data_IF_370240345929
#
_entry.id   IF_370240345929
#
_cell.length_a   1.000
_cell.length_b   1.000
_cell.length_c   1.000
_cell.angle_alpha   90.00
_cell.angle_beta   90.00
_cell.angle_gamma   90.00
#
_symmetry.space_group_name_H-M   'P 1'
#
loop_
_entity.id
_entity.type
_entity.pdbx_description
1 polymer ?
#
# COMPACT_ATOMS: atom_id res chain seq x y z
N UNK A 1 -10.84 -12.85 -12.07
CA UNK A 1 -10.54 -12.30 -10.86
C UNK A 1 -9.28 -13.13 -9.97
N UNK A 2 -8.38 -12.08 -9.79
CA UNK A 2 -6.61 -13.17 -9.75
C UNK A 2 -6.69 -13.22 -7.79
N UNK A 3 -6.60 -14.08 -7.78
CA UNK A 3 -6.74 -15.11 -6.06
C UNK A 3 -5.95 -14.39 -5.55
N UNK A 4 -4.68 -13.73 -6.12
CA UNK A 4 -3.69 -12.93 -5.51
C UNK A 4 -3.74 -11.80 -4.56
N UNK A 5 -4.58 -10.93 -5.33
CA UNK A 5 -5.26 -9.60 -4.64
C UNK A 5 -6.12 -9.88 -3.05
N UNK A 6 -6.81 -11.12 -3.13
CA UNK A 6 -6.86 -11.49 -1.09
C UNK A 6 -6.40 -11.86 -0.35
N UNK A 7 -5.35 -12.57 -1.06
CA UNK A 7 -3.93 -12.77 -0.16
C UNK A 7 -3.34 -11.60 0.91
N UNK A 8 -3.44 -10.65 -0.06
CA UNK A 8 -2.51 -9.46 0.73
C UNK A 8 -3.39 -8.69 1.85
N UNK A 9 -4.51 -8.60 1.82
CA UNK A 9 -5.54 -8.42 2.94
C UNK A 9 -5.75 -9.11 3.91
N UNK A 10 -5.06 -10.30 4.05
CA UNK A 10 -5.34 -11.31 4.98
C UNK A 10 -4.19 -11.68 5.86
N UNK A 11 -2.86 -11.35 5.56
CA UNK A 11 -1.88 -12.01 6.34
C UNK A 11 -1.16 -11.39 7.53
N UNK A 12 -2.17 -10.36 8.41
CA UNK A 12 -2.05 -9.64 9.49
C UNK A 12 -3.15 -10.26 10.37
N UNK A 13 -2.96 -11.66 10.41
CA UNK A 13 -3.48 -12.47 11.74
C UNK A 13 -2.26 -13.11 12.95
N UNK A 14 -1.91 -12.25 13.57
CA UNK A 14 -1.07 -13.52 14.57
C UNK A 14 -1.65 -14.73 15.56
N UNK A 15 -1.23 -15.54 15.26
CA UNK A 15 -1.73 -16.38 15.69
C UNK A 15 -1.03 -16.96 17.10
N UNK A 16 -1.32 -15.96 18.44
CA UNK A 16 -1.18 -16.22 19.92
C UNK A 16 -1.82 -17.65 20.40
N UNK A 17 -1.09 -18.74 20.14
CA UNK A 17 -1.19 -19.68 20.66
C UNK A 17 0.04 -19.49 22.02
N UNK A 18 -0.22 -19.02 23.54
CA UNK A 18 0.64 -19.13 24.38
C UNK A 18 -0.66 -20.15 25.46
N UNK A 19 -0.24 -20.87 25.80
CA UNK A 19 -1.45 -21.78 26.66
C UNK A 19 -0.14 -21.70 28.07
N UNK A 20 -1.16 -21.42 28.97
CA UNK A 20 -0.66 -21.06 30.34
C UNK A 20 -1.12 -20.56 31.46
N UNK A 21 -1.78 -21.02 32.33
CA UNK A 21 -2.34 -20.67 33.90
C UNK A 21 -4.08 -20.17 33.77
N UNK A 22 -5.00 -21.05 33.59
CA UNK A 22 -6.34 -20.67 34.04
C UNK A 22 -6.74 -20.16 35.48
N UNK A 23 -6.10 -19.49 36.03
CA UNK A 23 -6.28 -18.49 37.64
C UNK A 23 -6.18 -17.05 37.80
N UNK A 24 -5.81 -16.35 36.57
CA UNK A 24 -6.45 -15.19 36.49
C UNK A 24 -7.26 -14.53 35.61
N UNK A 25 -7.91 -15.02 34.77
CA UNK A 25 -8.74 -14.53 33.46
C UNK A 25 -9.81 -14.04 33.94
N UNK A 26 -10.57 -14.26 35.36
CA UNK A 26 -11.66 -13.30 35.63
C UNK A 26 -11.74 -12.25 36.26
N UNK A 27 -10.35 -12.09 36.85
CA UNK A 27 -9.98 -10.77 37.44
C UNK A 27 -9.46 -9.66 36.26
N UNK A 28 -8.97 -10.13 35.16
CA UNK A 28 -8.45 -9.38 33.93
C UNK A 28 -9.57 -8.86 33.14
N UNK A 29 -10.74 -9.71 32.47
CA UNK A 29 -11.88 -9.59 31.75
C UNK A 29 -12.76 -8.39 32.94
N UNK A 30 -12.70 -8.42 33.73
CA UNK A 30 -13.86 -7.40 34.61
C UNK A 30 -13.16 -6.32 34.61
N UNK A 31 -11.04 -6.22 35.19
CA UNK A 31 -10.64 -5.11 34.86
C UNK A 31 -10.50 -4.14 33.93
N UNK A 32 -10.36 -4.98 32.45
CA UNK A 32 -10.40 -4.44 31.17
C UNK A 32 -12.05 -3.95 30.70
N UNK A 33 -13.70 -4.72 31.49
CA UNK A 33 -14.21 -3.95 30.99
C UNK A 33 -14.44 -2.72 31.79
N UNK A 34 -13.63 -2.25 32.93
CA UNK A 34 -13.74 -1.29 33.86
C UNK A 34 -13.06 0.08 33.21
N UNK A 35 -11.78 0.02 33.04
CA UNK A 35 -11.03 0.36 31.89
C UNK A 35 -11.60 0.81 30.40
N UNK A 36 -11.81 0.14 30.08
CA UNK A 36 -13.07 -0.13 28.42
C UNK A 36 -14.43 1.30 29.17
N UNK A 37 -14.82 1.21 30.06
CA UNK A 37 -16.00 1.65 30.13
C UNK A 37 -15.87 3.19 30.82
N UNK A 38 -14.42 3.61 30.79
CA UNK A 38 -13.63 5.09 31.58
C UNK A 38 -13.97 6.37 29.91
N UNK A 39 -14.90 7.17 30.54
CA UNK A 39 -15.24 8.04 29.39
C UNK A 39 -14.13 9.08 29.13
N UNK A 40 -13.70 9.40 28.15
CA UNK A 40 -12.53 9.81 27.34
C UNK A 40 -12.64 11.32 26.82
N UNK A 41 -14.13 11.58 26.33
CA UNK A 41 -14.98 12.65 25.72
C UNK A 41 -16.38 12.43 26.51
N UNK A 42 -17.10 13.64 26.94
CA UNK A 42 -18.36 13.82 26.76
C UNK A 42 -18.71 14.89 25.63
N UNK A 43 -19.69 14.78 24.36
CA UNK A 43 -20.12 15.74 23.75
C UNK A 43 -21.67 15.24 24.18
N UNK A 44 -22.49 16.89 24.41
CA UNK A 44 -23.27 16.65 24.79
C UNK A 44 -23.91 15.60 25.73
N UNK A 45 -24.77 14.99 25.17
CA UNK A 45 -25.13 13.73 26.02
C UNK A 45 -24.39 12.30 25.72
N UNK A 46 -22.97 12.62 25.16
CA UNK A 46 -22.89 10.87 24.03
C UNK A 46 -21.92 11.42 24.83
N UNK A 47 -21.24 10.08 25.69
CA UNK A 47 -20.02 9.67 26.01
C UNK A 47 -18.79 8.75 25.12
N UNK A 48 -17.82 9.50 24.93
CA UNK A 48 -17.13 8.68 24.26
C UNK A 48 -16.12 7.62 25.41
N UNK A 49 -15.79 6.19 24.66
CA UNK A 49 -15.24 5.51 26.22
C UNK A 49 -14.24 5.12 25.49
N UNK A 50 -13.32 4.63 26.54
CA UNK A 50 -11.77 4.22 26.18
C UNK A 50 -12.03 2.96 25.17
N UNK A 51 -12.72 2.03 25.65
CA UNK A 51 -13.56 0.48 24.32
C UNK A 51 -13.96 1.54 22.93
N UNK A 52 -14.49 2.19 22.60
CA UNK A 52 -14.66 2.69 21.55
C UNK A 52 -13.36 3.59 21.29
N UNK A 53 -12.89 4.03 21.36
CA UNK A 53 -11.36 4.47 21.24
C UNK A 53 -10.13 3.38 20.76
N UNK A 54 -10.12 2.24 21.66
CA UNK A 54 -9.46 1.28 21.71
C UNK A 54 -9.80 0.37 20.12
N UNK A 55 -11.15 -0.07 20.10
CA UNK A 55 -11.39 -0.51 19.07
C UNK A 55 -11.64 0.07 18.19
N UNK A 56 -11.46 1.59 17.23
CA UNK A 56 -11.53 2.50 16.43
C UNK A 56 -9.72 2.14 16.34
N UNK A 57 -8.99 2.23 16.90
CA UNK A 57 -7.86 2.22 16.47
C UNK A 57 -7.28 0.73 16.24
N UNK A 58 -7.48 -0.48 16.73
CA UNK A 58 -7.57 -1.77 15.63
C UNK A 58 -7.90 -1.17 14.66
N UNK A 59 -9.40 -1.24 14.22
CA UNK A 59 -9.43 -1.19 13.01
C UNK A 59 -8.95 -0.46 11.72
N UNK A 60 -8.12 1.08 12.13
CA UNK A 60 -7.36 1.57 11.57
C UNK A 60 -6.13 0.87 11.56
N UNK A 61 -5.23 0.72 12.76
CA UNK A 61 -4.04 -0.28 12.22
C UNK A 61 -4.44 -1.33 11.49
N UNK A 62 -4.93 -2.32 11.60
CA UNK A 62 -5.25 -3.85 10.70
C UNK A 62 -5.42 -2.95 9.23
N UNK A 63 -5.47 -2.12 8.84
CA UNK A 63 -5.82 -1.75 7.30
C UNK A 63 -4.62 -0.94 7.29
N UNK A 64 -3.92 -0.64 7.91
CA UNK A 64 -2.41 -0.20 7.50
C UNK A 64 -1.27 -1.66 7.88
N UNK A 65 -1.68 -2.80 8.26
CA UNK A 65 -0.99 -4.33 8.31
C UNK A 65 -0.20 -3.76 9.53
N UNK A 66 -0.71 -2.95 11.05
CA UNK A 66 0.09 -2.69 12.12
C UNK A 66 -0.54 -3.19 13.16
N UNK A 67 -0.45 -3.70 14.29
CA UNK A 67 -0.89 -3.41 15.56
C UNK A 67 -0.65 -2.38 16.69
N UNK A 68 -1.72 -2.99 17.49
CA UNK A 68 -1.86 -1.77 18.69
C UNK A 68 -0.69 -1.85 19.33
N UNK A 69 0.04 -3.21 19.62
CA UNK A 69 1.57 -3.56 19.97
C UNK A 69 2.67 -2.70 19.59
N UNK A 70 2.64 -2.92 18.41
CA UNK A 70 3.38 -2.00 17.46
C UNK A 70 3.66 -0.24 17.96
N UNK A 71 2.13 0.34 17.62
CA UNK A 71 2.19 1.62 18.24
C UNK A 71 2.59 2.01 19.58
N UNK A 72 2.33 0.82 20.46
CA UNK A 72 2.42 1.10 22.06
C UNK A 72 3.73 1.36 22.34
N UNK A 73 4.86 0.78 21.51
CA UNK A 73 6.11 0.91 21.54
C UNK A 73 6.83 1.75 21.66
N UNK A 74 6.37 2.80 20.97
CA UNK A 74 6.76 4.17 21.15
C UNK A 74 5.44 5.62 21.97
N UNK A 75 6.19 5.72 23.04
CA UNK A 75 5.36 6.43 24.04
C UNK A 75 4.94 7.84 23.57
N UNK A 76 6.08 8.33 22.70
CA UNK A 76 5.52 9.74 21.89
C UNK A 76 4.43 9.65 21.05
N UNK A 77 4.63 8.71 20.49
CA UNK A 77 3.84 8.02 18.92
C UNK A 77 2.57 7.65 19.40
N UNK A 78 2.77 6.97 20.70
CA UNK A 78 1.32 6.45 21.26
C UNK A 78 0.44 7.52 21.80
N UNK A 79 1.15 8.64 22.28
CA UNK A 79 0.23 9.57 22.91
C UNK A 79 -0.45 10.46 21.70
N UNK A 80 0.25 10.52 20.73
CA UNK A 80 0.14 11.57 19.44
C UNK A 80 -1.40 10.87 18.98
N UNK A 81 -0.78 9.43 18.62
CA UNK A 81 -2.36 8.77 18.09
C UNK A 81 -3.28 8.22 18.89
N UNK A 82 -3.49 8.04 20.24
CA UNK A 82 -4.48 8.09 21.18
C UNK A 82 -5.25 9.85 20.79
N UNK A 83 -4.48 10.77 21.08
CA UNK A 83 -5.26 12.43 21.02
C UNK A 83 -5.87 12.42 19.61
N UNK A 84 -5.05 12.21 18.35
CA UNK A 84 -5.54 12.02 17.05
C UNK A 84 -6.88 11.54 16.71
N UNK A 85 -6.81 10.30 17.14
CA UNK A 85 -7.98 8.82 17.32
C UNK A 85 -8.92 9.38 17.93
N UNK A 86 -8.72 10.05 19.47
CA UNK A 86 -10.31 10.84 20.29
C UNK A 86 -10.44 11.93 19.60
N UNK A 87 -9.76 12.49 18.88
CA UNK A 87 -10.17 14.09 18.31
C UNK A 87 -10.67 13.41 16.76
N UNK A 88 -10.71 12.15 16.46
CA UNK A 88 -11.42 11.98 15.10
C UNK A 88 -12.98 11.13 15.84
N UNK A 89 -13.19 10.34 16.88
CA UNK A 89 -14.30 9.79 17.02
C UNK A 89 -14.90 11.06 17.37
N UNK A 90 -14.82 12.35 17.91
CA UNK A 90 -15.43 13.40 18.43
C UNK A 90 -15.89 14.10 17.35
N UNK A 91 -14.87 14.10 16.56
CA UNK A 91 -15.75 15.09 14.99
C UNK A 91 -16.68 13.75 14.18
N UNK A 92 -16.52 12.61 14.48
CA UNK A 92 -17.36 11.65 14.05
C UNK A 92 -19.12 12.36 14.78
N UNK A 93 -19.01 12.08 15.95
CA UNK A 93 -20.23 12.05 16.46
C UNK A 93 -21.01 14.04 15.88
N UNK A 94 -19.94 14.74 16.13
CA UNK A 94 -20.42 16.35 15.50
C UNK A 94 -20.92 15.91 14.14
N UNK A 95 -20.49 15.34 12.67
CA UNK A 95 -20.74 15.07 11.86
C UNK A 95 -21.95 14.38 11.62
N UNK A 96 -21.91 13.34 12.70
CA UNK A 96 -23.24 12.62 12.54
C UNK A 96 -24.37 13.85 13.02
N UNK A 97 -24.18 14.70 13.80
CA UNK A 97 -25.10 15.88 14.13
C UNK A 97 -25.62 16.45 12.92
N UNK A 98 -24.47 17.00 12.47
CA UNK A 98 -24.67 17.78 11.14
C UNK A 98 -25.36 16.99 10.17
N UNK A 99 -25.06 15.38 10.07
CA UNK A 99 -26.40 14.75 9.17
C UNK A 99 -27.62 14.75 9.59
N UNK A 100 -28.19 15.06 10.61
CA UNK A 100 -28.67 14.92 10.95
C UNK A 100 -29.84 16.31 10.96
N UNK A 101 -29.30 17.54 11.18
CA UNK A 101 -29.49 18.57 10.48
C UNK A 101 -29.70 18.84 9.43
N UNK A 102 -28.54 18.15 8.86
CA UNK A 102 -29.41 18.53 6.81
C UNK A 102 -30.07 17.23 6.10
N UNK A 103 -30.55 16.22 7.20
CA UNK A 103 -30.91 15.25 6.52
C UNK A 103 -30.48 13.78 6.28
N UNK A 104 -28.98 14.04 6.24
CA UNK A 104 -28.54 13.09 5.20
C UNK A 104 -28.74 11.37 5.79
N UNK A 105 -29.31 11.44 7.13
CA UNK A 105 -29.96 10.23 8.19
C UNK A 105 -31.06 9.70 7.54
N UNK A 106 -31.58 10.48 6.42
CA UNK A 106 -32.55 10.00 6.05
C UNK A 106 -32.72 9.42 4.60
N UNK A 107 -32.25 8.18 4.87
CA UNK A 107 -31.86 6.78 3.80
C UNK A 107 -33.15 6.31 2.96
N UNK A 108 -33.10 6.45 2.03
CA UNK A 108 -33.83 6.13 0.27
C UNK A 108 -33.57 4.74 0.16
N UNK A 109 -34.57 3.90 -0.42
CA UNK A 109 -34.24 2.82 -0.94
C UNK A 109 -32.97 2.29 -1.17
N UNK A 110 -32.88 3.31 -2.47
CA UNK A 110 -31.28 3.10 -3.21
C UNK A 110 -29.85 3.01 -2.36
N UNK A 111 -30.15 4.02 -1.58
CA UNK A 111 -28.72 4.16 -0.39
C UNK A 111 -29.24 3.13 0.32
N UNK A 112 -29.90 2.34 0.66
CA UNK A 112 -29.90 1.21 1.58
C UNK A 112 -29.81 -0.33 0.81
N UNK A 113 -29.68 0.01 -0.68
CA UNK A 113 -29.19 -0.74 -1.80
C UNK A 113 -28.34 -0.84 -1.68
N UNK A 114 -27.11 0.07 -1.91
CA UNK A 114 -25.85 0.59 -1.82
C UNK A 114 -24.57 0.23 -0.54
N UNK A 115 -25.74 0.48 0.79
CA UNK A 115 -24.96 -0.29 1.86
C UNK A 115 -25.25 -1.56 2.43
N UNK A 116 -26.20 -2.11 1.38
CA UNK A 116 -26.09 -3.65 1.31
C UNK A 116 -25.38 -4.55 0.74
N UNK A 117 -25.04 -3.59 -0.33
CA UNK A 117 -23.71 -3.92 -1.57
C UNK A 117 -22.72 -4.03 -0.81
N UNK A 118 -22.41 -2.78 -0.46
CA UNK A 118 -21.05 -2.86 0.64
C UNK A 118 -20.93 -3.44 1.82
N UNK A 119 -21.85 -4.08 2.58
CA UNK A 119 -21.78 -5.15 3.49
C UNK A 119 -21.60 -6.20 2.89
N UNK A 120 -22.27 -6.37 2.22
CA UNK A 120 -22.25 -8.46 1.58
C UNK A 120 -21.11 -8.34 0.64
N UNK A 121 -20.73 -7.70 0.47
CA UNK A 121 -19.11 -7.47 -0.49
C UNK A 121 -18.00 -7.88 0.06
N UNK A 122 -17.82 -7.26 1.02
CA UNK A 122 -17.02 -7.37 2.65
C UNK A 122 -17.33 -8.52 2.95
N UNK A 123 -18.53 -9.40 3.79
CA UNK A 123 -18.92 -10.16 3.91
C UNK A 123 -18.76 -11.62 3.13
N UNK A 124 -19.01 -11.45 1.71
CA UNK A 124 -18.83 -12.43 1.18
C UNK A 124 -17.29 -12.83 0.63
N UNK A 125 -16.41 -11.54 0.70
CA UNK A 125 -14.55 -11.93 0.88
C UNK A 125 -14.36 -12.45 2.04
N UNK A 126 -14.65 -12.40 3.42
CA UNK A 126 -14.67 -13.11 4.13
C UNK A 126 -15.22 -14.58 4.26
N UNK A 127 -16.40 -14.59 3.85
CA UNK A 127 -16.63 -16.32 3.99
C UNK A 127 -16.31 -17.35 2.73
N UNK A 128 -15.84 -16.26 1.62
CA UNK A 128 -14.92 -17.37 0.36
C UNK A 128 -13.60 -17.46 1.64
N UNK A 129 -12.74 -16.47 2.00
CA UNK A 129 -11.68 -16.97 3.16
C UNK A 129 -11.53 -17.89 4.49
N UNK A 130 -12.95 -17.67 5.03
CA UNK A 130 -13.34 -18.89 5.66
C UNK A 130 -13.67 -19.89 5.36
N UNK A 131 -14.18 -20.26 4.23
CA UNK A 131 -14.19 -21.55 3.76
C UNK A 131 -12.84 -22.22 3.32
N UNK A 132 -11.86 -21.51 2.55
CA UNK A 132 -10.65 -22.03 2.32
C UNK A 132 -9.76 -22.40 3.31
N UNK A 133 -9.66 -21.88 4.38
CA UNK A 133 -8.93 -21.84 5.64
C UNK A 133 -9.74 -23.42 6.43
N UNK A 134 -11.50 -23.12 6.25
CA UNK A 134 -11.90 -24.54 6.90
C UNK A 134 -11.75 -25.74 5.79
N UNK A 135 -11.42 -25.84 5.25
CA UNK A 135 -11.31 -26.65 4.02
C UNK A 135 -9.47 -27.35 4.12
N UNK A 136 -8.85 -26.39 4.42
CA UNK A 136 -7.62 -26.73 4.80
C UNK A 136 -7.22 -27.30 6.12
N UNK A 137 -7.86 -26.63 6.71
CA UNK A 137 -7.77 -27.20 8.10
C UNK A 137 -8.58 -28.68 8.28
N UNK A 138 -9.51 -29.16 7.97
CA UNK A 138 -9.88 -30.68 7.60
C UNK A 138 -8.64 -31.70 6.75
N UNK A 139 -9.01 -30.78 5.78
CA UNK A 139 -7.72 -31.82 4.71
C UNK A 139 -6.45 -32.13 5.78
N UNK A 140 -5.68 -30.99 6.73
CA UNK A 140 -4.77 -31.46 7.06
C UNK A 140 -4.63 -32.29 8.31
N UNK A 141 -5.96 -31.91 8.99
CA UNK A 141 -6.26 -33.01 10.30
C UNK A 141 -8.04 -33.05 10.40
N UNK A 142 -8.35 -34.54 9.90
CA UNK A 142 -9.54 -34.79 9.65
C UNK A 142 -10.43 -35.17 10.53
N UNK A 143 -10.22 -34.90 11.87
CA UNK A 143 -10.65 -34.65 13.33
C UNK A 143 -11.54 -33.70 13.28
N UNK A 144 -10.74 -32.66 12.52
CA UNK A 144 -11.81 -31.27 12.70
C UNK A 144 -12.99 -31.57 12.09
N UNK A 145 -13.60 -30.26 12.41
CA UNK A 145 -15.25 -30.16 11.94
C UNK A 145 -15.18 -28.79 11.24
N UNK A 146 -15.53 -28.94 9.63
CA UNK A 146 -15.34 -27.98 8.87
C UNK A 146 -16.51 -26.80 9.30
N UNK A 147 -17.72 -27.04 9.72
CA UNK A 147 -18.45 -25.53 10.09
C UNK A 147 -17.98 -25.39 11.34
N UNK A 148 -17.76 -25.72 12.29
CA UNK A 148 -16.63 -25.21 13.75
C UNK A 148 -15.44 -24.01 12.94
N UNK A 149 -14.73 -24.62 12.13
CA UNK A 149 -13.43 -24.09 11.91
C UNK A 149 -13.92 -22.94 10.91
N UNK A 150 -14.97 -23.05 9.66
CA UNK A 150 -15.30 -22.00 9.37
C UNK A 150 -16.26 -20.77 10.44
N UNK A 151 -16.89 -21.53 10.83
CA UNK A 151 -17.26 -20.25 12.08
C UNK A 151 -16.72 -19.94 13.18
N UNK A 152 -15.42 -20.29 13.30
CA UNK A 152 -14.65 -19.64 13.75
C UNK A 152 -13.42 -18.14 12.78
N UNK A 153 -13.54 -18.42 12.16
CA UNK A 153 -12.71 -17.78 10.85
C UNK A 153 -13.68 -16.45 10.83
N UNK A 154 -15.02 -16.77 10.65
CA UNK A 154 -15.95 -15.56 10.60
C UNK A 154 -16.29 -15.07 11.73
N UNK A 155 -16.35 -15.88 13.21
CA UNK A 155 -15.96 -14.88 14.22
C UNK A 155 -15.05 -14.24 14.92
N UNK A 156 -13.56 -14.77 14.47
CA UNK A 156 -12.64 -14.14 15.05
C UNK A 156 -12.43 -12.60 13.98
N UNK A 157 -13.01 -13.23 12.63
CA UNK A 157 -12.42 -11.43 11.74
C UNK A 157 -13.46 -10.60 12.49
N UNK A 158 -14.79 -10.82 12.52
CA UNK A 158 -15.28 -9.96 13.08
C UNK A 158 -15.27 -9.35 14.51
N UNK A 159 -14.42 -10.05 15.89
CA UNK A 159 -14.47 -10.01 17.00
C UNK A 159 -12.75 -8.93 16.61
N UNK A 160 -12.00 -9.39 15.88
CA UNK A 160 -10.65 -8.56 15.48
C UNK A 160 -10.83 -7.10 15.36
N UNK A 161 -12.13 -6.93 14.45
CA UNK A 161 -12.67 -5.00 14.30
C UNK A 161 -13.47 -4.41 15.76
N UNK A 162 -14.05 -5.70 16.36
CA UNK A 162 -14.80 -5.40 17.43
C UNK A 162 -16.20 -5.20 17.08
N UNK A 163 -16.47 -5.71 15.53
CA UNK A 163 -18.03 -6.24 15.46
C UNK A 163 -18.31 -7.23 15.86
N UNK A 164 -19.48 -7.61 16.02
CA UNK A 164 -20.65 -8.89 15.33
C UNK A 164 -20.88 -8.82 13.64
N UNK A 165 -20.86 -9.96 12.47
CA UNK A 165 -21.74 -9.41 11.32
C UNK A 165 -22.97 -8.53 11.32
N UNK A 166 -23.58 -8.88 12.64
CA UNK A 166 -25.04 -7.67 12.72
C UNK A 166 -24.69 -6.24 12.75
N UNK A 167 -23.59 -6.38 14.01
CA UNK A 167 -23.68 -4.94 14.20
C UNK A 167 -22.60 -4.27 13.16
N UNK A 168 -21.66 -4.52 12.41
CA UNK A 168 -21.22 -4.45 11.38
C UNK A 168 -21.76 -3.49 9.84
N UNK A 169 -22.90 -3.90 9.54
CA UNK A 169 -24.07 -3.50 9.18
C UNK A 169 -24.61 -1.85 9.82
N UNK A 170 -24.39 -1.30 10.36
CA UNK A 170 -24.69 -0.51 11.36
C UNK A 170 -23.09 0.63 10.88
N UNK A 171 -22.22 -0.16 11.24
CA UNK A 171 -20.95 0.42 10.81
C UNK A 171 -21.05 1.20 9.33
N UNK A 172 -21.24 0.03 8.56
CA UNK A 172 -21.28 0.41 7.33
C UNK A 172 -21.99 1.79 6.96
N UNK A 173 -24.02 1.73 7.37
CA UNK A 173 -24.49 2.56 7.26
C UNK A 173 -24.10 3.80 7.99
N UNK A 174 -23.82 3.59 9.02
CA UNK A 174 -22.96 5.00 9.61
C UNK A 174 -21.70 6.14 8.91
N UNK A 175 -21.01 4.81 8.25
CA UNK A 175 -20.09 5.52 7.32
C UNK A 175 -20.68 5.97 5.47
N UNK A 176 -21.60 5.63 5.37
CA UNK A 176 -22.05 5.98 4.21
C UNK A 176 -23.19 7.21 4.56
N UNK A 177 -23.09 7.80 5.91
CA UNK A 177 -24.24 8.87 6.88
C UNK A 177 -22.86 9.98 6.62
N UNK A 178 -21.89 9.49 6.98
CA UNK A 178 -20.41 10.48 7.76
C UNK A 178 -20.30 10.84 6.11
N UNK A 179 -19.68 9.72 5.49
CA UNK A 179 -19.99 10.23 4.03
C UNK A 179 -20.53 11.20 3.30
N UNK A 180 -21.84 11.43 3.35
CA UNK A 180 -22.24 12.50 2.88
C UNK A 180 -21.95 13.84 3.37
N UNK A 181 -21.88 14.06 4.67
CA UNK A 181 -21.43 14.90 5.38
C UNK A 181 -19.96 15.47 4.69
N UNK A 182 -18.97 14.53 4.14
CA UNK A 182 -17.66 14.98 3.62
C UNK A 182 -18.29 15.76 2.42
N UNK A 183 -18.90 14.78 1.77
CA UNK A 183 -19.14 15.06 0.08
C UNK A 183 -20.00 16.30 0.22
N UNK A 184 -20.59 16.74 1.05
CA UNK A 184 -21.19 18.32 0.91
C UNK A 184 -20.22 19.54 1.64
N UNK A 185 -19.31 19.22 2.32
CA UNK A 185 -18.03 19.77 3.06
C UNK A 185 -17.19 20.20 1.88
N UNK A 186 -17.40 19.37 1.19
CA UNK A 186 -15.96 19.75 0.10
C UNK A 186 -16.47 19.89 -1.01
N UNK A 187 -17.99 19.88 -1.44
CA UNK A 187 -18.59 20.19 -2.88
C UNK A 187 -17.91 20.87 -3.80
N UNK A 188 -17.65 22.51 -3.08
CA UNK A 188 -17.30 23.26 -3.54
C UNK A 188 -15.89 23.66 -3.87
N UNK A 189 -14.81 22.72 -3.32
CA UNK A 189 -13.56 22.50 -3.67
C UNK A 189 -12.89 22.23 -5.11
N UNK A 190 -11.98 23.22 -5.82
CA UNK A 190 -11.71 23.26 -6.87
C UNK A 190 -10.57 23.09 -6.98
N UNK A 191 -9.80 23.09 -7.70
CA UNK A 191 -8.65 23.25 -8.68
C UNK A 191 -8.65 23.53 -9.98
N UNK A 192 -7.97 24.70 -10.32
CA UNK A 192 -7.66 25.67 -11.54
C UNK A 192 -6.31 25.34 -12.48
N UNK A 193 -6.55 25.09 -13.58
CA UNK A 193 -5.28 24.80 -14.36
C UNK A 193 -4.44 25.92 -13.74
N UNK A 194 -4.60 26.65 -13.58
CA UNK A 194 -3.75 28.37 -13.41
C UNK A 194 -2.85 27.49 -12.16
N UNK A 195 -3.59 27.10 -11.18
CA UNK A 195 -2.60 26.47 -9.72
C UNK A 195 -2.33 25.33 -10.00
N UNK A 196 -2.49 24.44 -10.69
CA UNK A 196 -1.67 23.28 -11.01
C UNK A 196 -0.54 23.53 -11.86
N UNK A 197 -0.75 24.29 -13.02
CA UNK A 197 0.51 24.88 -13.94
C UNK A 197 1.78 26.43 -12.62
N UNK A 198 1.19 26.52 -12.09
CA UNK A 198 1.93 27.21 -11.01
C UNK A 198 2.53 26.75 -10.06
N UNK A 199 1.93 25.41 -9.63
CA UNK A 199 2.62 24.20 -8.50
C UNK A 199 3.83 23.58 -9.92
N UNK A 200 3.37 23.14 -10.40
CA UNK A 200 4.27 22.40 -11.86
C UNK A 200 5.76 23.23 -11.63
N UNK A 201 5.13 24.53 -12.14
CA UNK A 201 6.45 25.48 -12.81
C UNK A 201 7.45 25.48 -11.30
N UNK A 202 6.79 25.86 -9.92
CA UNK A 202 7.55 25.78 -8.73
C UNK A 202 8.29 24.94 -8.53
N UNK A 203 7.91 23.77 -8.79
CA UNK A 203 8.42 22.17 -8.57
C UNK A 203 9.72 22.02 -9.30
N UNK A 204 9.38 22.04 -10.43
CA UNK A 204 10.44 22.41 -12.06
C UNK A 204 11.60 22.87 -11.30
N UNK A 205 11.40 24.46 -11.00
CA UNK A 205 12.54 25.04 -10.24
C UNK A 205 13.07 24.89 -9.17
N UNK A 206 12.55 24.22 -8.19
CA UNK A 206 13.34 23.61 -7.31
C UNK A 206 13.90 22.19 -7.63
N UNK A 207 13.95 20.99 -8.18
CA UNK A 207 14.36 20.42 -8.37
C UNK A 207 15.51 20.32 -9.32
N UNK A 208 15.16 21.18 -10.69
CA UNK A 208 16.42 21.84 -10.97
C UNK A 208 17.61 22.23 -9.65
N UNK A 209 17.30 23.13 -8.91
CA UNK A 209 17.94 23.84 -8.04
C UNK A 209 18.53 22.54 -7.37
N UNK A 210 18.14 21.72 -6.63
CA UNK A 210 18.10 20.71 -6.16
C UNK A 210 19.03 19.36 -6.43
N UNK A 211 18.99 19.52 -7.74
CA UNK A 211 19.74 18.42 -9.24
C UNK A 211 21.06 19.03 -9.08
N UNK A 212 21.29 20.27 -8.72
CA UNK A 212 22.53 21.32 -9.48
C UNK A 212 23.57 20.72 -7.83
N UNK A 213 22.95 20.44 -7.08
CA UNK A 213 23.70 20.25 -5.81
C UNK A 213 24.26 18.59 -5.42
N UNK A 214 23.25 18.04 -6.18
CA UNK A 214 22.95 16.75 -5.40
C UNK A 214 22.30 15.93 -6.83
N UNK A 215 22.49 15.41 -7.39
CA UNK A 215 22.51 14.26 -8.70
C UNK A 215 21.84 13.79 -8.41
N UNK A 216 21.89 12.81 -6.81
CA UNK A 216 21.06 11.79 -6.86
C UNK A 216 19.90 12.18 -5.78
N UNK A 217 19.43 13.36 -6.18
CA UNK A 217 18.07 13.93 -5.39
C UNK A 217 16.84 12.94 -6.09
N UNK A 218 16.71 12.89 -7.37
CA UNK A 218 15.86 12.00 -8.42
C UNK A 218 15.42 10.61 -7.47
N UNK A 219 16.43 9.81 -7.09
CA UNK A 219 16.57 8.18 -6.04
C UNK A 219 15.89 9.09 -4.58
N UNK A 220 16.29 10.36 -3.64
CA UNK A 220 15.47 10.93 -2.81
C UNK A 220 14.02 10.94 -2.60
N UNK A 221 13.35 11.19 -4.02
CA UNK A 221 12.61 11.95 -4.54
C UNK A 221 11.62 10.64 -4.45
N UNK A 222 12.30 9.72 -5.32
CA UNK A 222 11.49 8.48 -5.60
C UNK A 222 11.26 7.75 -4.14
N UNK A 223 12.24 7.96 -3.29
CA UNK A 223 11.94 6.92 -1.66
C UNK A 223 11.13 7.01 -1.20
N UNK A 224 10.80 9.08 -1.14
CA UNK A 224 9.91 9.70 -0.47
C UNK A 224 8.25 9.59 -1.46
N UNK A 225 8.07 8.96 -2.04
CA UNK A 225 7.00 9.04 -2.78
C UNK A 225 6.47 10.40 -3.59
N UNK A 226 7.68 10.91 -3.49
CA UNK A 226 7.51 11.93 -4.23
C UNK A 226 7.11 12.53 -5.89
N UNK A 227 6.86 12.94 -6.63
CA UNK A 227 6.97 13.28 -8.14
C UNK A 227 7.90 13.93 -8.72
N UNK A 228 9.01 13.34 -9.28
CA UNK A 228 9.91 13.64 -9.95
C UNK A 228 9.26 14.49 -11.38
N UNK A 229 9.92 15.54 -11.61
CA UNK A 229 9.80 16.33 -12.85
C UNK A 229 10.95 16.71 -13.41
N UNK A 230 11.86 16.72 -12.77
CA UNK A 230 13.71 16.70 -13.72
C UNK A 230 14.37 15.47 -13.12
N UNK A 231 14.65 15.23 -14.73
CA UNK A 231 16.15 14.12 -14.64
C UNK A 231 17.00 14.67 -15.38
N UNK A 232 17.77 14.23 -14.44
CA UNK A 232 19.62 14.83 -15.45
C UNK A 232 19.79 13.35 -16.35
N UNK A 233 20.71 13.53 -16.88
CA UNK A 233 21.06 12.83 -17.97
C UNK A 233 21.31 11.23 -17.25
N UNK A 234 21.27 10.17 -17.98
CA UNK A 234 21.36 8.68 -17.73
C UNK A 234 20.44 7.86 -17.07
N UNK A 235 19.15 8.74 -16.77
CA UNK A 235 17.76 8.54 -16.59
C UNK A 235 17.03 7.46 -17.73
N UNK A 236 16.40 6.47 -16.74
CA UNK A 236 15.69 5.74 -18.75
C UNK A 236 14.78 4.89 -18.01
N UNK A 237 13.82 4.54 -19.04
CA UNK A 237 12.74 3.33 -18.53
C UNK A 237 13.49 2.21 -18.97
N UNK A 238 13.76 1.05 -18.62
CA UNK A 238 14.42 -0.75 -18.87
C UNK A 238 13.59 -1.60 -18.66
N UNK A 239 13.55 -2.49 -19.92
CA UNK A 239 12.57 -3.49 -19.54
C UNK A 239 13.63 -5.05 -19.68
N UNK A 240 13.50 -6.23 -19.57
CA UNK A 240 14.41 -7.25 -19.99
C UNK A 240 14.00 -8.12 -19.81
N UNK A 241 14.92 -9.06 -20.77
CA UNK A 241 14.68 -10.72 -20.71
C UNK A 241 15.50 -11.32 -19.95
N UNK A 242 15.25 -12.39 -19.02
CA UNK A 242 15.85 -12.89 -18.03
C UNK A 242 16.29 -14.45 -18.81
N UNK A 243 17.01 -14.92 -19.13
CA UNK A 243 17.27 -16.25 -19.24
C UNK A 243 18.05 -16.77 -18.16
N UNK A 244 17.30 -17.10 -17.15
CA UNK A 244 17.84 -18.22 -16.01
C UNK A 244 18.43 -18.92 -16.26
N UNK A 245 19.48 -19.60 -15.40
CA UNK A 245 20.06 -20.90 -15.02
C UNK A 245 19.52 -21.05 -14.50
N UNK A 246 19.93 -22.62 -14.27
CA UNK A 246 19.13 -23.93 -13.56
C UNK A 246 19.07 -23.93 -12.29
N UNK A 247 18.38 -23.98 -11.58
CA UNK A 247 18.70 -24.15 -9.91
C UNK A 247 19.84 -24.04 -9.24
N UNK A 248 20.99 -25.52 -9.67
CA UNK A 248 21.60 -25.91 -9.10
C UNK A 248 22.74 -24.55 -9.44
N UNK A 249 23.22 -24.18 -10.72
CA UNK A 249 23.65 -23.17 -10.98
C UNK A 249 23.67 -21.90 -10.59
N UNK A 250 22.31 -21.81 -10.74
CA UNK A 250 22.08 -20.30 -9.57
C UNK A 250 22.45 -20.07 -8.26
N UNK A 251 22.07 -21.39 -7.66
CA UNK A 251 22.16 -20.98 -6.29
C UNK A 251 23.97 -21.37 -6.09
N UNK A 252 24.71 -21.95 -6.80
CA UNK A 252 26.05 -22.66 -6.81
C UNK A 252 27.06 -21.08 -6.87
N UNK A 253 26.42 -20.14 -7.97
CA UNK A 253 26.88 -19.08 -8.01
C UNK A 253 26.69 -17.77 -7.32
N UNK A 254 25.46 -17.73 -6.94
CA UNK A 254 25.25 -16.85 -5.85
C UNK A 254 25.79 -17.41 -4.76
N UNK A 255 26.09 -18.40 -4.42
CA UNK A 255 27.26 -18.72 -3.02
C UNK A 255 28.43 -18.33 -3.22
N UNK A 256 29.06 -18.58 -4.61
CA UNK A 256 30.05 -18.27 -4.94
C UNK A 256 30.60 -16.64 -4.73
N UNK A 257 29.67 -15.99 -5.56
CA UNK A 257 29.32 -14.36 -5.80
C UNK A 257 29.42 -13.74 -4.49
N UNK A 258 28.81 -14.06 -3.22
CA UNK A 258 28.64 -13.77 -1.66
C UNK A 258 29.74 -14.19 -0.66
N UNK A 259 31.18 -15.18 -1.32
CA UNK A 259 32.15 -15.62 -0.79
C UNK A 259 33.02 -14.45 -1.26
N UNK A 260 33.04 -14.30 -2.38
CA UNK A 260 34.12 -13.28 -3.22
C UNK A 260 35.34 -14.62 -4.06
N UNK A 261 34.58 -15.24 -4.02
CA UNK A 261 34.84 -16.80 -4.53
C UNK A 261 35.05 -16.69 -6.68
N UNK A 262 36.02 -15.81 -6.56
CA UNK A 262 35.61 -14.99 -8.23
C UNK A 262 35.96 -16.07 -9.22
N UNK A 263 36.47 -16.95 -9.23
CA UNK A 263 37.15 -18.44 -10.02
C UNK A 263 36.32 -19.10 -10.36
N UNK A 264 35.24 -19.33 -8.96
CA UNK A 264 34.45 -20.56 -9.17
C UNK A 264 32.97 -20.02 -9.53
N UNK A 265 32.65 -18.33 -9.57
CA UNK A 265 31.74 -17.38 -10.01
C UNK A 265 31.99 -17.56 -11.42
N UNK A 266 33.22 -17.38 -12.23
CA UNK A 266 33.50 -17.19 -13.37
C UNK A 266 32.81 -18.57 -13.89
N UNK A 267 33.53 -19.35 -13.79
CA UNK A 267 33.93 -20.59 -14.32
C UNK A 267 32.36 -21.38 -14.29
N UNK A 268 31.36 -21.54 -13.34
CA UNK A 268 29.77 -21.29 -13.03
C UNK A 268 29.17 -20.32 -14.33
N UNK A 269 29.51 -19.08 -14.41
CA UNK A 269 28.58 -17.99 -15.03
C UNK A 269 29.17 -18.51 -16.46
N UNK A 270 29.95 -18.77 -16.85
CA UNK A 270 30.80 -19.26 -18.02
C UNK A 270 29.88 -20.69 -18.65
N UNK A 271 29.96 -21.60 -17.82
CA UNK A 271 29.26 -22.93 -18.08
C UNK A 271 27.88 -22.87 -17.98
N UNK A 272 27.33 -21.47 -17.49
CA UNK A 272 25.57 -21.49 -17.71
C UNK A 272 25.65 -20.66 -18.54
N UNK A 273 26.31 -19.78 -19.24
CA UNK A 273 26.03 -19.05 -20.23
C UNK A 273 25.85 -19.97 -21.47
N UNK A 274 26.63 -20.97 -21.54
CA UNK A 274 27.45 -21.91 -23.04
C UNK A 274 26.40 -22.80 -22.79
N UNK A 275 25.57 -22.96 -21.60
CA UNK A 275 23.84 -23.70 -21.91
C UNK A 275 22.81 -23.32 -22.37
N UNK A 276 22.62 -22.03 -22.22
CA UNK A 276 21.57 -20.74 -22.63
C UNK A 276 22.17 -20.19 -24.23
N UNK A 277 23.43 -20.13 -24.66
CA UNK A 277 23.83 -19.98 -25.72
C UNK A 277 22.98 -19.99 -26.85
N UNK A 278 22.30 -21.39 -27.29
CA UNK A 278 21.03 -21.27 -28.22
C UNK A 278 20.25 -20.32 -28.41
N UNK A 279 19.60 -19.89 -27.25
CA UNK A 279 18.63 -19.03 -26.72
C UNK A 279 19.09 -17.73 -27.00
N UNK A 280 20.12 -17.10 -26.65
CA UNK A 280 21.13 -16.02 -26.99
C UNK A 280 20.98 -15.48 -28.14
N UNK A 281 21.66 -16.57 -29.13
CA UNK A 281 21.99 -16.67 -30.64
C UNK A 281 20.19 -16.48 -30.91
N UNK A 282 18.77 -16.97 -31.10
CA UNK A 282 18.38 -17.01 -31.33
C UNK A 282 17.71 -15.74 -31.21
N UNK A 283 17.76 -14.83 -29.75
CA UNK A 283 16.75 -13.61 -29.81
C UNK A 283 17.73 -12.73 -30.11
N UNK A 284 19.11 -12.94 -30.47
CA UNK A 284 20.00 -11.54 -31.12
C UNK A 284 19.33 -11.27 -32.56
N UNK A 285 19.15 -13.28 -33.38
CA UNK A 285 18.69 -13.09 -34.82
C UNK A 285 17.65 -12.29 -34.68
N UNK A 286 16.77 -12.34 -34.09
CA UNK A 286 15.40 -12.30 -34.21
C UNK A 286 15.36 -10.85 -33.86
N UNK A 287 15.94 -10.04 -32.95
CA UNK A 287 15.99 -8.50 -32.75
C UNK A 287 16.86 -8.25 -33.81
N UNK A 288 17.58 -8.81 -34.35
CA UNK A 288 18.46 -7.98 -35.70
C UNK A 288 17.74 -7.72 -37.00
N UNK A 289 16.47 -9.01 -37.23
CA UNK A 289 15.64 -8.91 -38.26
C UNK A 289 14.50 -8.09 -38.46
N UNK A 290 14.59 -7.81 -36.53
CA UNK A 290 13.58 -6.25 -36.22
C UNK A 290 12.38 -6.87 -35.56
N UNK A 291 12.18 -8.22 -35.03
CA UNK A 291 11.13 -8.29 -33.78
C UNK A 291 11.27 -7.68 -32.75
N UNK A 292 9.93 -7.40 -32.43
CA UNK A 292 9.90 -6.73 -31.03
C UNK A 292 10.05 -7.36 -29.74
N UNK A 293 10.98 -6.49 -28.81
CA UNK A 293 11.24 -6.79 -27.82
C UNK A 293 10.81 -7.34 -27.06
N UNK A 294 9.20 -6.91 -26.98
CA UNK A 294 8.16 -7.14 -25.50
C UNK A 294 7.86 -8.92 -26.10
N UNK A 295 7.61 -9.27 -27.99
CA UNK A 295 7.08 -10.63 -28.48
C UNK A 295 8.23 -11.66 -27.62
N UNK A 296 9.92 -11.01 -27.56
CA UNK A 296 10.82 -11.89 -27.61
C UNK A 296 10.51 -12.51 -26.06
N UNK A 297 10.08 -11.44 -24.97
CA UNK A 297 10.09 -11.32 -23.61
C UNK A 297 9.14 -12.08 -23.09
N UNK A 298 7.58 -12.47 -23.83
CA UNK A 298 6.61 -12.93 -23.92
C UNK A 298 6.86 -14.84 -23.83
N UNK A 299 8.24 -15.10 -24.72
CA UNK A 299 8.25 -16.39 -25.34
C UNK A 299 9.63 -16.92 -24.01
N UNK A 300 10.30 -15.61 -23.56
CA UNK A 300 11.89 -16.26 -23.63
C UNK A 300 11.66 -15.79 -22.13
N UNK A 301 11.18 -14.48 -20.94
CA UNK A 301 11.99 -14.40 -20.06
C UNK A 301 11.21 -14.78 -18.76
N UNK A 302 12.37 -15.73 -17.81
CA UNK A 302 11.69 -15.97 -16.81
C UNK A 302 12.05 -15.12 -15.38
N UNK A 303 11.95 -13.96 -15.56
CA UNK A 303 11.23 -13.09 -14.54
C UNK A 303 9.67 -12.76 -14.72
N UNK A 304 9.72 -13.04 -13.32
CA UNK A 304 7.90 -13.35 -13.23
C UNK A 304 7.56 -11.78 -13.30
N UNK A 305 8.03 -11.02 -12.71
CA UNK A 305 7.79 -9.67 -12.59
C UNK A 305 7.41 -9.03 -13.55
N UNK A 306 8.86 -8.72 -14.95
CA UNK A 306 8.46 -8.32 -15.89
C UNK A 306 7.85 -9.35 -17.25
N UNK A 307 7.00 -10.20 -16.58
CA UNK A 307 5.93 -10.18 -17.63
C UNK A 307 4.70 -10.08 -16.88
N UNK A 308 4.36 -9.54 -16.02
CA UNK A 308 3.50 -8.77 -16.20
C UNK A 308 3.63 -7.04 -16.59
N UNK A 309 2.09 -6.38 -16.55
CA UNK A 309 1.72 -4.99 -16.75
C UNK A 309 2.18 -4.20 -15.45
N UNK A 310 2.66 -3.15 -15.41
CA UNK A 310 3.26 -2.26 -16.72
C UNK A 310 5.02 -2.71 -17.31
N UNK A 311 5.25 -3.67 -15.88
CA UNK A 311 6.69 -3.87 -16.11
C UNK A 311 7.07 -4.28 -17.77
N UNK A 312 6.10 -5.04 -18.40
CA UNK A 312 6.54 -5.60 -19.65
C UNK A 312 6.65 -4.84 -20.85
N UNK A 313 5.96 -3.40 -20.31
CA UNK A 313 5.40 -2.77 -21.43
C UNK A 313 6.18 -1.08 -21.17
N UNK A 314 6.17 -0.66 -19.85
CA UNK A 314 6.93 0.30 -19.37
C UNK A 314 8.11 0.29 -18.92
N UNK A 315 8.42 -0.71 -18.77
CA UNK A 315 9.54 -1.16 -17.81
C UNK A 315 9.74 -0.18 -16.39
N UNK A 316 10.81 -0.35 -15.63
CA UNK A 316 10.98 0.14 -14.41
C UNK A 316 12.33 1.29 -14.98
N UNK A 317 11.60 2.64 -14.35
CA UNK A 317 12.58 3.90 -14.10
C UNK A 317 14.18 3.28 -13.49
N UNK A 318 15.30 3.36 -13.76
CA UNK A 318 16.54 3.23 -13.28
C UNK A 318 17.20 4.67 -13.71
N UNK A 319 18.66 4.92 -13.25
CA UNK A 319 19.30 6.15 -12.74
C UNK A 319 20.78 5.64 -12.63
N UNK A 320 21.57 6.43 -13.01
CA UNK A 320 23.60 6.61 -12.84
C UNK A 320 23.40 6.22 -10.82
N UNK A 321 22.08 6.70 -10.01
CA UNK A 321 22.57 6.69 -9.14
C UNK A 321 21.36 5.67 -8.02
N UNK A 322 20.99 4.89 -8.80
CA UNK A 322 20.18 3.79 -8.80
C UNK A 322 20.92 2.86 -7.64
N UNK A 323 20.33 1.92 -6.61
CA UNK A 323 20.82 0.98 -6.06
C UNK A 323 21.20 -0.17 -6.91
N UNK A 324 22.18 -0.72 -7.07
CA UNK A 324 22.73 -1.82 -7.84
C UNK A 324 22.41 -3.30 -6.94
N UNK A 325 21.13 -3.96 -7.41
CA UNK A 325 20.78 -5.31 -6.79
C UNK A 325 21.59 -6.09 -7.54
N UNK A 326 21.47 -6.11 -9.08
CA UNK A 326 22.10 -7.17 -9.91
C UNK A 326 23.29 -6.48 -10.35
N UNK A 327 25.12 -7.27 -10.25
CA UNK A 327 26.19 -6.69 -10.24
C UNK A 327 26.24 -6.45 -12.08
N UNK A 328 26.66 -5.33 -12.54
CA UNK A 328 27.11 -4.93 -13.36
C UNK A 328 25.61 -4.92 -14.27
N UNK A 329 24.76 -4.61 -13.68
CA UNK A 329 23.45 -4.36 -14.62
C UNK A 329 23.18 -2.16 -14.95
N UNK A 330 23.59 -1.72 -13.89
CA UNK A 330 23.77 -0.16 -14.08
C UNK A 330 24.37 -0.06 -15.18
N UNK A 331 25.70 -0.46 -15.12
CA UNK A 331 26.68 -0.34 -16.13
C UNK A 331 26.36 -0.82 -17.30
N UNK A 332 25.48 -1.86 -17.98
CA UNK A 332 24.77 -1.86 -18.49
C UNK A 332 23.85 -1.21 -19.23
N UNK A 333 23.30 -0.83 -18.32
CA UNK A 333 21.92 0.48 -18.77
C UNK A 333 22.87 1.81 -19.22
N UNK A 334 23.67 1.81 -18.51
CA UNK A 334 24.86 3.40 -18.56
C UNK A 334 24.89 3.49 -20.34
N UNK A 335 25.62 2.15 -20.93
CA UNK A 335 25.46 1.90 -22.34
C UNK A 335 24.57 2.12 -23.54
N UNK A 336 23.25 2.18 -22.53
CA UNK A 336 21.91 2.42 -23.55
C UNK A 336 22.06 3.93 -23.61
N UNK A 337 21.96 4.51 -25.04
CA UNK A 337 21.84 5.83 -25.30
C UNK A 337 20.19 6.42 -26.29
N UNK A 338 19.92 5.46 -26.53
CA UNK A 338 18.31 5.88 -27.56
C UNK A 338 17.46 4.57 -26.92
N UNK A 339 16.24 4.62 -27.39
CA UNK A 339 15.12 4.29 -26.74
C UNK A 339 15.28 2.96 -27.80
N UNK A 340 14.71 1.96 -27.45
CA UNK A 340 14.44 0.94 -28.38
C UNK A 340 15.93 -0.12 -28.46
N UNK A 341 16.60 0.60 -27.88
CA UNK A 341 18.13 -0.16 -27.83
C UNK A 341 18.32 -1.45 -26.63
N UNK A 342 19.43 -2.08 -27.61
CA UNK A 342 19.06 -3.43 -26.10
C UNK A 342 20.75 -3.74 -26.19
N UNK A 343 21.08 -4.07 -25.02
CA UNK A 343 22.35 -4.07 -24.24
C UNK A 343 23.05 -5.61 -24.92
N UNK A 344 24.12 -5.85 -24.62
CA UNK A 344 24.69 -6.80 -25.04
C UNK A 344 24.61 -7.99 -23.95
N UNK A 345 24.55 -8.90 -24.47
CA UNK A 345 24.22 -9.96 -23.10
C UNK A 345 25.01 -10.10 -21.14
N UNK A 346 24.68 -9.45 -20.53
CA UNK A 346 24.94 -9.21 -19.19
C UNK A 346 25.10 -10.53 -18.16
N UNK A 347 26.01 -11.40 -18.29
CA UNK A 347 25.69 -12.64 -16.93
C UNK A 347 25.78 -11.90 -16.46
N UNK A 348 24.91 -12.96 -15.23
CA UNK A 348 25.26 -12.73 -13.83
C UNK A 348 24.52 -13.85 -13.08
N UNK A 349 24.63 -14.07 -11.67
CA UNK A 349 24.66 -15.20 -10.86
C UNK A 349 23.21 -15.97 -11.07
N UNK A 350 22.59 -14.59 -11.20
CA UNK A 350 20.77 -15.35 -11.98
C UNK A 350 20.75 -15.95 -13.38
N UNK A 351 21.35 -15.53 -14.15
CA UNK A 351 21.76 -16.06 -15.23
C UNK A 351 22.09 -14.82 -16.69
N UNK A 352 21.32 -14.96 -17.93
CA UNK A 352 21.91 -13.96 -18.38
C UNK A 352 20.94 -12.56 -19.18
N UNK A 353 20.89 -12.27 -18.54
CA UNK A 353 19.91 -10.30 -19.15
C UNK A 353 20.57 -10.10 -20.62
N UNK A 354 19.23 -9.32 -21.63
CA UNK A 354 19.05 -8.43 -22.32
C UNK A 354 18.56 -7.35 -21.77
N UNK A 355 19.19 -6.50 -21.81
CA UNK A 355 18.32 -5.47 -21.27
C UNK A 355 17.80 -4.37 -22.61
N UNK A 356 16.87 -3.56 -22.41
CA UNK A 356 16.18 -3.15 -23.75
C UNK A 356 15.78 -1.41 -23.18
N UNK A 357 16.39 -0.34 -23.48
CA UNK A 357 15.86 0.90 -23.08
C UNK A 357 14.63 1.15 -23.63
N UNK A 358 13.20 1.53 -22.60
CA UNK A 358 12.56 1.46 -23.53
C UNK A 358 11.92 3.26 -23.77
N UNK A 359 12.70 4.35 -22.55
CA UNK A 359 12.19 5.34 -22.75
C UNK A 359 13.30 6.11 -22.21
N UNK A 360 13.59 7.19 -22.61
CA UNK A 360 15.01 8.10 -22.30
C UNK A 360 14.38 8.98 -21.41
N UNK A 361 14.53 9.34 -19.89
CA UNK A 361 13.59 10.49 -18.97
C UNK A 361 14.51 11.48 -19.27
N UNK A 362 15.71 12.14 -19.77
CA UNK A 362 16.71 13.32 -19.48
C UNK A 362 15.38 14.65 -19.91
N UNK A 363 15.76 15.53 -18.84
CA UNK A 363 15.33 17.11 -19.06
C UNK A 363 13.92 16.91 -18.42
N UNK A 364 13.29 18.17 -18.28
CA UNK A 364 11.65 18.62 -17.59
C UNK A 364 10.90 17.48 -18.19
N UNK A 365 10.01 16.66 -17.29
CA UNK A 365 8.94 16.02 -17.53
C UNK A 365 7.68 17.08 -18.17
N UNK A 366 6.89 16.72 -19.60
CA UNK A 366 6.12 18.14 -19.70
C UNK A 366 4.73 18.32 -19.12
N UNK A 367 4.41 19.47 -18.65
CA UNK A 367 3.25 19.62 -18.04
C UNK A 367 2.06 18.79 -18.41
N UNK A 368 2.14 18.65 -19.59
CA UNK A 368 0.82 17.99 -19.70
C UNK A 368 0.95 16.20 -19.98
N UNK A 369 1.86 15.48 -19.95
CA UNK A 369 2.13 14.25 -18.84
C UNK A 369 1.93 14.04 -17.48
N UNK A 370 1.69 15.25 -16.94
CA UNK A 370 1.54 15.09 -15.56
C UNK A 370 0.57 15.59 -14.56
N UNK A 371 -0.43 16.57 -15.73
CA UNK A 371 -1.02 17.59 -15.61
C UNK A 371 -2.22 16.60 -14.56
N UNK A 372 -3.05 15.53 -14.98
CA UNK A 372 -3.97 14.95 -14.34
C UNK A 372 -3.88 14.08 -13.06
N UNK A 373 -2.58 14.29 -13.10
CA UNK A 373 -1.99 13.36 -12.07
C UNK A 373 -2.18 14.42 -10.78
N UNK A 374 -1.29 15.74 -11.53
CA UNK A 374 -0.88 16.66 -10.11
C UNK A 374 -2.36 17.35 -9.68
N UNK A 375 -3.15 17.35 -10.75
CA UNK A 375 -4.51 18.10 -10.27
C UNK A 375 -5.26 16.97 -9.58
N UNK A 376 -5.34 16.11 -9.70
CA UNK A 376 -6.03 14.14 -8.66
C UNK A 376 -5.07 14.96 -7.40
N UNK A 377 -4.11 14.85 -7.29
CA UNK A 377 -3.18 15.03 -5.93
C UNK A 377 -3.42 16.25 -5.30
N UNK A 378 -3.18 17.41 -6.44
CA UNK A 378 -3.93 18.81 -5.74
C UNK A 378 -5.13 18.41 -4.98
N UNK A 379 -6.32 18.75 -5.72
CA UNK A 379 -7.64 18.66 -5.49
C UNK A 379 -7.92 17.57 -4.13
N UNK A 380 -6.88 16.12 -4.09
CA UNK A 380 -7.50 15.65 -2.84
C UNK A 380 -6.64 16.47 -1.56
N UNK A 381 -5.51 16.66 -1.58
CA UNK A 381 -5.35 17.50 -1.00
C UNK A 381 -6.09 19.06 -0.31
N UNK A 382 -6.32 19.90 -1.07
CA UNK A 382 -7.36 20.60 -0.99
C UNK A 382 -8.72 20.41 -0.37
N UNK A 383 -8.84 19.14 -0.46
CA UNK A 383 -10.24 18.77 0.06
C UNK A 383 -10.12 18.00 1.58
N UNK A 384 -8.95 17.47 1.46
CA UNK A 384 -8.64 17.12 3.05
C UNK A 384 -8.51 18.45 3.81
N UNK A 385 -7.76 19.60 3.22
CA UNK A 385 -7.90 20.34 4.18
C UNK A 385 -9.01 21.41 4.26
N UNK A 386 -10.03 21.49 3.68
CA UNK A 386 -11.41 21.82 3.70
C UNK A 386 -11.82 21.38 4.78
N UNK A 387 -11.95 19.82 4.84
CA UNK A 387 -12.39 18.93 5.97
C UNK A 387 -11.65 18.92 7.42
N UNK A 388 -10.55 19.33 7.56
CA UNK A 388 -10.18 19.80 8.62
C UNK A 388 -10.24 21.25 9.46
N UNK A 389 -10.52 22.30 8.37
CA UNK A 389 -10.75 23.49 8.06
C UNK A 389 -12.09 23.53 9.16
N UNK A 390 -12.68 22.91 8.68
CA UNK A 390 -14.39 22.99 8.87
C UNK A 390 -14.87 21.94 10.33
N UNK A 391 -14.03 20.78 10.00
CA UNK A 391 -14.21 19.89 11.42
C UNK A 391 -13.54 20.65 12.42
N UNK A 392 -12.71 21.26 12.57
CA UNK A 392 -11.72 21.88 13.49
C UNK A 392 -12.93 22.85 14.30
N UNK A 393 -13.22 24.01 13.59
CA UNK A 393 -14.18 24.82 13.21
C UNK A 393 -15.25 24.14 14.34
N UNK A 394 -15.63 22.79 14.06
CA UNK A 394 -16.98 22.33 14.59
C UNK A 394 -16.61 22.06 15.80
N UNK A 395 -15.12 21.29 16.22
CA UNK A 395 -14.94 21.06 17.49
C UNK A 395 -14.53 21.85 18.59
N UNK A 396 -14.30 23.58 18.05
CA UNK A 396 -14.25 24.50 18.52
C UNK A 396 -14.71 25.48 18.83
N UNK A 397 -16.26 25.42 18.26
CA UNK A 397 -17.58 25.75 18.89
C UNK A 397 -18.10 24.76 19.48
N UNK A 398 -18.14 23.70 19.76
CA UNK A 398 -18.33 22.82 20.69
C UNK A 398 -17.92 23.17 21.86
N UNK A 399 -16.53 23.34 21.65
CA UNK A 399 -15.79 23.72 22.72
C UNK A 399 -16.18 24.88 23.70
N UNK A 400 -16.32 26.06 23.07
CA UNK A 400 -16.92 27.45 23.14
C UNK A 400 -18.61 27.14 23.69
N UNK A 401 -18.62 26.41 23.13
CA UNK A 401 -20.39 26.14 23.66
C UNK A 401 -20.51 25.29 24.62
N UNK A 402 -19.48 24.98 25.93
CA UNK A 402 -19.34 23.91 26.71
C UNK A 402 -19.89 22.93 26.65
N UNK A 403 -20.80 22.02 25.37
CA UNK A 403 -21.10 20.94 24.98
C UNK A 403 -19.89 20.04 24.75
N UNK A 404 -19.00 20.00 24.00
CA UNK A 404 -17.53 19.14 24.15
C UNK A 404 -16.79 19.27 25.77
N UNK A 405 -16.48 18.45 26.07
CA UNK A 405 -15.69 18.28 27.65
C UNK A 405 -14.95 16.94 26.79
N UNK A 406 -13.49 17.10 27.73
CA UNK A 406 -12.07 15.91 26.87
C UNK A 406 -11.13 15.94 28.51
N UNK A 407 -11.19 14.28 28.39
CA UNK A 407 -10.30 14.13 29.66
C UNK A 407 -9.26 13.66 29.67
N UNK A 408 -7.80 13.94 28.76
CA UNK A 408 -6.73 13.59 28.90
C UNK A 408 -6.13 12.78 29.58
N UNK A 409 -6.71 12.98 30.93
CA UNK A 409 -6.06 12.69 32.06
C UNK A 409 -6.33 11.07 32.60
N UNK A 410 -7.27 10.22 31.71
CA UNK A 410 -7.77 9.31 32.00
C UNK A 410 -7.14 8.42 30.34
N UNK A 411 -6.56 8.66 30.06
CA UNK A 411 -5.59 7.77 29.21
C UNK A 411 -5.16 6.57 29.76
#
# INVERSE_FOLDING_TARGET
MNKRRIAALLLCIPLIFSGGCSLITVDQEKADAVENAKVLAEYKDVDITKGQLVQYMRQTLAQQGTTLEDVQADESYWKTYLNSTLNQLVIDQIAMEKAIELGFDQLTEDDNKKIDEEFNSTVNSIEAYAEYIAKAAVEDDPTKNYDEEYKNVMTTYFDSLGFTQESYRDEVKKNFILKRVYDDVIKDVTVTDEEVKETYDSQVTIQEGNLKNQPSFVEMQKQIGSKVLVYPEGYMNVRHILLSFDDETKSAATTAYGEDNKSEYERLTTEGKAALQTKIDDIQSRLSAGEDFGTLMEEYNDDSLYSMEPYNTEGTEIGPYATEDIPGYLDAVAKLTKQGQVSEPLVTYNGVYLIQCVKMLAGVVPYDDVKEEMTATMLSGKKATEWDTVTQGWMDEAKTAGVLKVFPERF
#
